data_IF_832398344618
#
_entry.id   IF_832398344618
#
_cell.length_a   1.000
_cell.length_b   1.000
_cell.length_c   1.000
_cell.angle_alpha   90.00
_cell.angle_beta   90.00
_cell.angle_gamma   90.00
#
_symmetry.space_group_name_H-M   'P 1'
#
loop_
_entity.id
_entity.type
_entity.pdbx_description
1 polymer ?
#
# COMPACT_ATOMS: atom_id res chain seq x y z
N UNK A 1 -9.58 20.23 24.28
CA UNK A 1 -10.50 19.71 23.67
C UNK A 1 -10.18 18.15 23.85
N UNK A 2 -11.19 17.39 25.00
CA UNK A 2 -10.76 16.06 25.34
C UNK A 2 -11.74 15.30 24.56
N UNK A 3 -11.61 14.50 23.16
CA UNK A 3 -12.80 13.51 23.02
C UNK A 3 -12.91 12.37 23.12
N UNK A 4 -13.79 12.31 24.02
CA UNK A 4 -13.90 10.60 24.76
C UNK A 4 -15.09 10.03 23.77
N UNK A 5 -14.63 8.62 23.40
CA UNK A 5 -15.75 7.81 22.60
C UNK A 5 -17.25 8.01 23.03
N UNK A 6 -18.11 8.26 22.34
CA UNK A 6 -19.75 8.32 22.99
C UNK A 6 -20.01 7.13 22.42
N UNK A 7 -20.30 5.97 23.53
CA UNK A 7 -20.80 4.67 22.48
C UNK A 7 -22.26 5.52 22.49
N UNK A 8 -23.09 4.98 21.34
CA UNK A 8 -24.13 5.17 20.85
C UNK A 8 -25.19 5.10 22.27
N UNK A 9 -26.09 5.64 22.92
CA UNK A 9 -27.18 5.34 24.12
C UNK A 9 -28.69 3.97 22.84
N UNK A 10 -28.37 2.89 23.65
CA UNK A 10 -29.37 2.21 23.74
C UNK A 10 -29.04 1.23 24.92
N UNK A 11 -29.24 1.57 25.75
CA UNK A 11 -29.76 0.93 27.15
C UNK A 11 -29.03 1.48 28.56
N UNK A 12 -29.79 2.94 28.87
CA UNK A 12 -30.12 3.04 30.30
C UNK A 12 -29.05 3.45 31.11
N UNK A 13 -27.71 3.96 30.71
CA UNK A 13 -27.33 4.49 31.52
C UNK A 13 -26.43 5.95 31.24
N UNK A 14 -26.35 6.86 32.35
CA UNK A 14 -26.06 8.21 32.30
C UNK A 14 -24.70 8.14 33.45
N UNK A 15 -23.70 9.25 32.57
CA UNK A 15 -22.68 9.32 33.25
C UNK A 15 -22.22 10.75 33.73
N UNK A 16 -22.25 10.81 35.34
CA UNK A 16 -22.61 11.69 36.35
C UNK A 16 -21.64 12.36 36.64
N UNK A 17 -20.89 13.19 36.30
CA UNK A 17 -19.49 13.95 37.03
C UNK A 17 -20.28 14.22 38.50
N UNK A 18 -19.09 13.59 39.95
CA UNK A 18 -19.15 14.26 41.24
C UNK A 18 -17.89 14.62 41.28
N UNK A 19 -18.15 16.25 41.76
CA UNK A 19 -16.99 17.26 41.91
C UNK A 19 -17.19 17.23 43.69
N UNK A 20 -16.00 16.21 44.00
CA UNK A 20 -15.60 16.24 45.58
C UNK A 20 -13.67 16.71 45.17
N UNK A 21 -12.94 17.70 46.15
CA UNK A 21 -11.55 17.72 45.69
C UNK A 21 -10.44 16.45 45.95
N UNK A 22 -9.84 16.45 45.09
CA UNK A 22 -8.50 15.73 44.43
C UNK A 22 -9.15 14.42 44.14
N UNK A 23 -9.35 14.43 42.08
CA UNK A 23 -9.14 13.53 41.31
C UNK A 23 -11.00 12.92 40.81
N UNK A 24 -10.73 13.49 39.38
CA UNK A 24 -11.92 13.13 38.71
C UNK A 24 -11.92 11.72 38.70
N UNK A 25 -12.72 10.79 39.14
CA UNK A 25 -13.11 9.44 39.02
C UNK A 25 -14.27 10.00 38.39
N UNK A 26 -14.53 8.76 37.42
CA UNK A 26 -15.62 8.74 36.32
C UNK A 26 -16.51 7.19 37.08
N UNK A 27 -17.69 7.90 37.90
CA UNK A 27 -18.21 6.41 38.81
C UNK A 27 -19.62 6.32 38.03
N UNK A 28 -20.16 4.97 36.93
CA UNK A 28 -21.13 4.97 36.91
C UNK A 28 -22.01 4.51 37.56
N UNK A 29 -23.82 4.89 37.77
CA UNK A 29 -24.39 5.21 38.70
C UNK A 29 -25.74 4.57 37.56
N UNK A 30 -25.87 3.85 37.96
CA UNK A 30 -27.52 3.20 36.89
C UNK A 30 -29.10 3.86 38.11
N UNK A 31 -30.04 4.24 37.51
CA UNK A 31 -31.10 4.94 38.17
C UNK A 31 -31.95 3.49 38.91
N UNK A 32 -32.30 3.90 40.08
CA UNK A 32 -33.16 2.56 40.29
C UNK A 32 -32.96 1.47 41.43
N UNK A 33 -31.91 1.81 42.05
CA UNK A 33 -31.40 1.02 43.59
C UNK A 33 -31.94 1.33 44.58
N UNK A 34 -33.38 1.17 45.06
CA UNK A 34 -33.75 0.85 46.46
C UNK A 34 -32.31 0.07 47.62
N UNK A 35 -31.91 0.87 48.15
CA UNK A 35 -31.05 0.17 49.02
C UNK A 35 -31.71 -0.80 49.63
N UNK A 36 -31.88 -2.23 49.25
CA UNK A 36 -32.72 -2.94 50.31
C UNK A 36 -31.55 -3.84 51.20
N UNK A 37 -31.94 -3.82 52.65
CA UNK A 37 -31.16 -4.32 53.49
C UNK A 37 -30.79 -6.15 53.31
N UNK A 38 -29.56 -6.40 53.65
CA UNK A 38 -29.42 -7.73 53.16
C UNK A 38 -30.15 -8.65 54.28
N UNK A 39 -30.96 -8.41 55.12
CA UNK A 39 -31.83 -9.30 55.72
C UNK A 39 -33.39 -9.25 55.25
N UNK A 40 -33.73 -9.28 53.30
CA UNK A 40 -34.40 -9.59 53.06
C UNK A 40 -33.88 -10.58 51.79
N UNK A 41 -33.27 -10.70 51.14
CA UNK A 41 -32.84 -10.96 49.84
C UNK A 41 -32.83 -12.79 50.20
N UNK A 42 -33.93 -13.44 49.20
CA UNK A 42 -33.70 -14.78 48.98
C UNK A 42 -32.52 -15.22 48.59
N UNK A 43 -32.28 -16.45 48.21
CA UNK A 43 -30.66 -17.00 47.88
C UNK A 43 -30.54 -16.83 46.52
N UNK A 44 -31.43 -17.04 45.79
CA UNK A 44 -31.44 -16.29 44.05
C UNK A 44 -30.60 -14.96 44.30
N UNK A 45 -31.67 -13.81 44.85
CA UNK A 45 -31.10 -12.07 44.34
C UNK A 45 -29.62 -12.22 45.36
N UNK A 46 -29.39 -13.25 46.18
CA UNK A 46 -28.06 -12.87 47.04
C UNK A 46 -27.06 -13.63 46.02
N UNK A 47 -26.99 -14.82 45.20
CA UNK A 47 -26.13 -14.98 44.51
C UNK A 47 -26.41 -14.45 42.91
N UNK A 48 -27.29 -13.45 42.56
CA UNK A 48 -27.11 -12.75 41.59
C UNK A 48 -26.54 -11.33 41.75
N UNK A 49 -26.98 -11.22 42.98
CA UNK A 49 -25.65 -10.05 43.56
C UNK A 49 -24.68 -9.91 43.69
N UNK A 50 -24.47 -10.96 44.31
CA UNK A 50 -23.03 -11.25 44.22
C UNK A 50 -21.82 -11.52 43.00
N UNK A 51 -23.03 -12.37 41.88
CA UNK A 51 -22.26 -12.30 40.58
C UNK A 51 -22.28 -10.95 39.52
N UNK A 52 -23.03 -10.31 40.24
CA UNK A 52 -23.15 -9.04 39.46
C UNK A 52 -22.27 -8.11 40.01
N UNK A 53 -21.75 -8.06 41.35
CA UNK A 53 -20.76 -7.38 42.22
C UNK A 53 -18.64 -7.97 41.36
N UNK A 54 -19.22 -8.96 41.48
CA UNK A 54 -17.91 -9.66 41.00
C UNK A 54 -17.87 -9.82 39.37
N UNK A 55 -18.36 -9.56 38.08
CA UNK A 55 -18.66 -8.69 37.58
C UNK A 55 -17.95 -7.50 37.15
N UNK A 56 -18.63 -6.59 38.12
CA UNK A 56 -18.40 -5.31 37.93
C UNK A 56 -16.87 -4.67 38.23
N UNK A 57 -16.41 -6.04 39.52
CA UNK A 57 -15.27 -5.78 40.04
C UNK A 57 -14.16 -6.48 38.84
N UNK A 58 -14.48 -7.30 38.24
CA UNK A 58 -13.76 -7.78 36.98
C UNK A 58 -13.39 -6.55 35.58
N UNK A 59 -14.31 -6.20 35.49
CA UNK A 59 -14.70 -5.09 34.40
C UNK A 59 -13.60 -3.55 35.03
N UNK A 60 -13.77 -3.12 35.87
CA UNK A 60 -13.21 -2.60 36.21
C UNK A 60 -11.58 -2.37 36.61
N UNK A 61 -11.45 -3.46 36.64
CA UNK A 61 -9.91 -4.12 36.78
C UNK A 61 -9.26 -4.48 35.69
N UNK A 62 -9.95 -4.88 34.71
CA UNK A 62 -9.95 -5.03 33.23
C UNK A 62 -9.90 -3.89 32.49
N UNK A 63 -10.53 -2.54 32.61
CA UNK A 63 -10.94 -1.84 32.58
C UNK A 63 -9.20 -0.94 32.73
N UNK A 64 -8.75 -0.41 34.15
CA UNK A 64 -7.50 -0.26 34.84
C UNK A 64 -6.30 -1.22 34.25
N UNK A 65 -6.64 -2.34 33.85
CA UNK A 65 -5.06 -2.49 33.06
C UNK A 65 -5.21 -2.23 31.60
N UNK A 66 -6.39 -2.08 30.79
CA UNK A 66 -5.98 -1.77 29.63
C UNK A 66 -5.59 0.07 29.67
N UNK A 67 -6.06 0.57 30.80
CA UNK A 67 -5.59 2.05 30.77
C UNK A 67 -4.01 2.22 31.31
N UNK A 68 -3.84 1.45 32.02
CA UNK A 68 -1.99 1.13 32.56
C UNK A 68 -1.16 0.65 31.52
N UNK A 69 -1.64 -0.27 30.59
CA UNK A 69 -1.11 -1.45 29.52
C UNK A 69 0.01 -0.29 28.96
N UNK A 70 -0.55 1.05 28.33
CA UNK A 70 0.20 2.16 27.77
C UNK A 70 -0.40 3.40 27.73
N UNK A 71 -0.14 4.44 27.69
CA UNK A 71 -0.82 5.95 28.32
C UNK A 71 -1.34 6.34 26.71
N UNK A 72 -0.92 6.46 25.78
CA UNK A 72 -1.37 6.59 24.28
C UNK A 72 -0.61 6.34 23.38
N UNK A 73 -2.08 5.65 22.41
CA UNK A 73 -1.44 4.93 21.31
C UNK A 73 -0.87 5.19 19.93
N UNK A 74 0.59 6.05 20.80
CA UNK A 74 1.38 6.45 19.84
C UNK A 74 1.79 6.24 17.62
N UNK A 75 1.53 4.69 18.32
CA UNK A 75 2.00 3.66 17.26
C UNK A 75 0.79 3.70 15.81
N UNK A 76 -0.33 4.04 16.33
CA UNK A 76 -1.67 4.00 15.53
C UNK A 76 -1.48 5.67 15.44
N UNK A 77 -1.13 6.37 15.91
CA UNK A 77 -0.98 7.71 15.65
C UNK A 77 -0.23 8.15 14.66
N UNK A 78 1.08 7.94 15.10
CA UNK A 78 2.22 7.53 13.81
C UNK A 78 1.72 7.57 12.96
N UNK A 79 1.42 6.02 12.93
CA UNK A 79 0.42 5.56 11.70
C UNK A 79 -0.57 6.37 10.35
N UNK A 80 -1.60 6.60 11.25
CA UNK A 80 -2.63 7.61 10.33
C UNK A 80 -1.66 9.07 10.24
N UNK A 81 -1.19 9.61 10.94
CA UNK A 81 -0.19 11.32 10.42
C UNK A 81 0.28 10.80 9.53
N UNK A 82 0.99 9.79 9.23
CA UNK A 82 2.02 9.30 8.02
C UNK A 82 0.94 9.05 7.08
N UNK A 83 -0.05 7.93 6.68
CA UNK A 83 -1.39 8.13 5.89
C UNK A 83 -1.69 9.47 5.50
N UNK A 84 -2.36 10.08 6.33
CA UNK A 84 -2.46 11.60 6.08
C UNK A 84 -1.96 12.41 5.58
N UNK A 85 -0.18 12.55 5.73
CA UNK A 85 0.73 13.29 5.08
C UNK A 85 1.19 13.13 3.67
N UNK A 86 0.93 11.52 3.49
CA UNK A 86 1.06 11.02 2.22
C UNK A 86 -0.27 11.63 1.43
N UNK A 87 -1.00 11.06 1.42
CA UNK A 87 -2.46 11.67 0.78
C UNK A 87 -2.57 13.10 0.53
N UNK A 88 -2.20 14.00 1.32
CA UNK A 88 -2.61 15.66 1.31
C UNK A 88 -1.14 15.82 0.17
N UNK A 89 0.00 14.89 0.52
CA UNK A 89 0.62 15.21 -0.66
C UNK A 89 0.63 14.86 -2.15
N UNK A 90 -0.09 13.67 -2.16
CA UNK A 90 -0.74 13.46 -3.25
C UNK A 90 -1.60 13.91 -4.31
N UNK A 91 -2.38 14.68 -3.16
CA UNK A 91 -3.77 15.67 -4.02
C UNK A 91 -3.15 17.02 -3.83
N UNK A 92 -1.77 17.44 -3.88
CA UNK A 92 -0.79 19.04 -4.04
C UNK A 92 -0.37 18.42 -5.21
N UNK A 93 -0.22 17.39 -5.45
CA UNK A 93 0.66 16.67 -6.94
C UNK A 93 -0.06 17.10 -8.00
N UNK A 94 -1.08 16.44 -7.34
CA UNK A 94 -2.24 16.23 -8.23
C UNK A 94 -3.87 16.11 -7.67
N UNK A 95 -4.91 17.30 -7.93
CA UNK A 95 -5.84 17.53 -6.88
C UNK A 95 -7.37 16.43 -7.08
N UNK A 96 -6.74 15.49 -8.34
CA UNK A 96 -8.06 14.61 -8.46
C UNK A 96 -7.46 13.52 -7.67
N UNK A 97 -6.21 13.06 -7.44
CA UNK A 97 -6.13 11.94 -5.86
C UNK A 97 -7.24 12.58 -5.33
N UNK A 98 -7.85 13.28 -5.00
CA UNK A 98 -8.83 13.54 -3.48
C UNK A 98 -9.99 12.34 -3.83
N UNK A 99 -10.53 12.57 -5.35
CA UNK A 99 -11.49 11.72 -5.77
C UNK A 99 -11.01 9.85 -6.35
N UNK A 100 -10.00 10.39 -7.40
CA UNK A 100 -9.44 9.16 -7.98
C UNK A 100 -8.55 9.85 -8.36
N UNK A 101 -7.24 8.99 -7.53
CA UNK A 101 -5.37 9.20 -8.33
C UNK A 101 -5.36 8.59 -9.53
N UNK A 102 -4.46 9.21 -10.23
CA UNK A 102 -4.42 8.32 -11.12
C UNK A 102 -3.35 7.19 -11.01
N UNK A 103 -3.41 5.99 -11.44
CA UNK A 103 -2.65 4.61 -11.33
C UNK A 103 -0.94 5.05 -11.83
N UNK A 104 -0.59 5.77 -12.57
CA UNK A 104 0.94 6.17 -12.44
C UNK A 104 1.05 6.80 -11.12
N UNK A 105 0.17 7.88 -10.75
CA UNK A 105 0.51 8.68 -9.31
C UNK A 105 0.82 7.78 -8.12
N UNK A 106 -0.21 6.80 -8.47
CA UNK A 106 -0.07 5.40 -7.14
C UNK A 106 1.07 4.94 -7.05
N UNK A 107 1.70 4.18 -8.32
CA UNK A 107 2.96 3.86 -8.68
C UNK A 107 4.01 4.30 -7.71
N UNK A 108 4.06 5.64 -7.90
CA UNK A 108 5.50 6.53 -8.17
C UNK A 108 5.28 6.70 -6.24
N UNK A 109 4.15 6.58 -5.53
CA UNK A 109 4.10 7.30 -4.17
C UNK A 109 4.16 5.59 -3.69
N UNK A 110 4.51 4.80 -4.34
CA UNK A 110 4.63 2.82 -3.62
C UNK A 110 3.96 2.42 -3.23
N UNK A 111 2.37 2.81 -4.16
CA UNK A 111 1.48 1.41 -4.02
C UNK A 111 2.54 0.24 -4.95
N UNK A 112 1.77 -1.13 -4.28
CA UNK A 112 2.06 -2.31 -4.83
C UNK A 112 1.95 -2.60 -6.55
N UNK A 113 2.98 -2.99 -7.01
CA UNK A 113 2.66 -3.19 -8.58
C UNK A 113 3.33 -4.05 -8.88
N UNK A 114 2.60 -5.11 -9.31
CA UNK A 114 3.59 -7.01 -9.28
C UNK A 114 4.84 -6.79 -10.37
N UNK A 115 4.69 -5.88 -11.15
CA UNK A 115 5.97 -5.77 -12.13
C UNK A 115 6.89 -5.18 -12.10
N UNK A 116 6.37 -4.38 -11.42
CA UNK A 116 7.88 -3.44 -10.13
C UNK A 116 8.47 -3.64 -9.66
N UNK A 117 7.36 -4.24 -8.05
CA UNK A 117 7.62 -4.97 -7.17
C UNK A 117 8.77 -6.24 -7.42
N UNK A 118 8.18 -6.80 -8.06
CA UNK A 118 9.14 -8.05 -8.73
C UNK A 118 10.43 -8.44 -9.64
N UNK A 119 9.70 -7.95 -10.75
CA UNK A 119 10.70 -7.76 -11.78
C UNK A 119 12.04 -6.15 -11.61
N UNK A 120 11.50 -5.11 -10.93
CA UNK A 120 12.80 -4.60 -10.41
C UNK A 120 12.79 -4.72 -9.28
N UNK A 121 13.10 -5.22 -8.55
CA UNK A 121 12.87 -5.58 -7.53
C UNK A 121 12.91 -4.34 -6.23
N UNK A 122 11.48 -3.72 -6.35
CA UNK A 122 10.97 -2.70 -5.48
C UNK A 122 10.25 -3.26 -4.13
N UNK A 123 11.09 -4.24 -3.30
CA UNK A 123 10.02 -4.97 -2.44
C UNK A 123 9.50 -4.09 -1.38
N UNK A 124 10.37 -3.05 -1.29
CA UNK A 124 9.72 -1.78 -0.16
C UNK A 124 8.46 -1.28 -0.20
N UNK A 125 7.53 -1.59 -1.44
CA UNK A 125 6.28 -1.81 -2.00
C UNK A 125 5.88 -2.36 -0.99
N UNK A 126 5.72 -3.44 -0.75
CA UNK A 126 4.86 -4.30 -0.12
C UNK A 126 4.94 -3.57 1.59
N UNK A 127 5.70 -2.50 1.81
CA UNK A 127 5.06 -1.82 3.12
C UNK A 127 5.13 -0.41 2.57
N UNK A 128 5.27 -0.13 1.83
CA UNK A 128 4.91 1.30 1.29
C UNK A 128 3.62 1.26 0.85
N UNK A 129 3.18 0.38 0.63
CA UNK A 129 1.46 0.53 -0.56
C UNK A 129 0.32 0.29 0.97
N UNK A 130 0.57 0.31 2.19
CA UNK A 130 -0.17 0.70 3.52
C UNK A 130 -0.90 2.09 3.75
N UNK A 131 0.22 2.80 3.08
CA UNK A 131 0.30 3.76 3.14
C UNK A 131 -0.84 4.94 1.94
N UNK A 132 -0.60 4.15 0.81
CA UNK A 132 -0.76 5.46 -0.37
C UNK A 132 -2.46 4.88 -0.65
N UNK A 133 -3.35 6.23 -0.45
CA UNK A 133 -4.73 5.95 -0.79
C UNK A 133 -5.25 6.25 -2.06
N UNK A 134 -6.26 5.78 -2.40
CA UNK A 134 -6.98 5.92 -3.21
C UNK A 134 -8.06 6.22 -3.44
N UNK A 135 -8.16 7.64 -3.01
CA UNK A 135 -9.19 8.76 -2.65
C UNK A 135 -10.05 9.11 -1.63
N UNK A 136 -10.34 9.66 -1.17
CA UNK A 136 -10.84 10.39 0.35
C UNK A 136 -11.59 9.67 0.96
N UNK A 137 -12.69 8.68 0.37
CA UNK A 137 -13.08 7.61 1.28
C UNK A 137 -12.35 6.52 1.84
N UNK A 138 -11.73 6.28 0.63
CA UNK A 138 -10.63 5.12 1.71
C UNK A 138 -9.91 5.40 2.30
N UNK A 139 -9.58 6.22 2.34
CA UNK A 139 -8.76 7.03 3.02
C UNK A 139 -9.57 7.36 4.77
N UNK A 140 -10.27 7.68 4.60
CA UNK A 140 -11.32 7.78 5.86
C UNK A 140 -11.81 6.52 6.09
N UNK A 141 -12.34 6.14 5.53
CA UNK A 141 -12.71 4.43 6.00
C UNK A 141 -11.32 3.93 6.63
N UNK A 142 -10.62 3.68 6.07
CA UNK A 142 -8.91 3.04 6.66
C UNK A 142 -8.86 3.90 8.03
N UNK A 143 -8.46 5.55 8.02
CA UNK A 143 -8.40 5.86 9.28
C UNK A 143 -9.66 5.79 10.50
N UNK A 144 -10.62 5.87 10.28
CA UNK A 144 -11.78 5.67 11.56
C UNK A 144 -11.25 4.05 11.70
N UNK A 145 -11.40 3.20 11.25
CA UNK A 145 -11.16 1.77 11.52
C UNK A 145 -9.90 1.49 12.32
N UNK A 146 -8.93 2.36 11.75
CA UNK A 146 -7.55 1.86 12.47
C UNK A 146 -7.75 2.67 13.58
N UNK A 147 -8.05 4.09 13.77
CA UNK A 147 -8.46 4.84 15.22
C UNK A 147 -9.02 3.91 16.26
N UNK A 148 -10.76 3.50 15.42
CA UNK A 148 -10.86 2.83 16.60
C UNK A 148 -10.60 1.50 17.16
N UNK A 149 -9.70 0.67 16.22
CA UNK A 149 -9.65 -0.62 16.65
C UNK A 149 -8.45 -1.14 16.88
N UNK A 150 -7.28 -0.45 16.35
CA UNK A 150 -5.50 -0.32 15.84
C UNK A 150 -5.62 0.68 17.46
N UNK A 151 -6.36 1.83 18.08
CA UNK A 151 -6.14 2.15 19.42
C UNK A 151 -6.19 1.08 20.58
N UNK A 152 -7.30 0.00 20.47
CA UNK A 152 -8.16 -0.70 20.95
C UNK A 152 -6.73 -1.91 21.15
N UNK A 153 -6.16 -2.51 19.90
CA UNK A 153 -5.26 -3.65 19.84
C UNK A 153 -3.84 -3.18 20.31
N UNK A 154 -3.65 -1.85 20.02
CA UNK A 154 -2.39 -1.66 20.99
C UNK A 154 -2.37 -1.52 22.33
N UNK A 155 -3.19 -1.19 22.65
CA UNK A 155 -3.59 -1.33 24.47
C UNK A 155 -3.40 -2.88 25.08
N UNK A 156 -4.19 -3.60 24.06
CA UNK A 156 -4.14 -4.82 24.60
C UNK A 156 -2.69 -5.58 24.31
N UNK A 157 -1.64 -5.38 23.52
CA UNK A 157 -0.40 -6.11 23.45
C UNK A 157 0.57 -5.24 23.28
N UNK A 158 0.24 -3.93 23.49
CA UNK A 158 1.80 -2.93 23.84
C UNK A 158 2.11 -2.55 22.14
N UNK A 159 2.95 -1.00 22.25
CA UNK A 159 3.29 -0.90 21.30
C UNK A 159 4.05 -1.52 19.99
N UNK A 160 5.22 -2.04 20.63
CA UNK A 160 5.88 -3.16 19.41
C UNK A 160 5.11 -4.23 19.49
N UNK A 161 4.59 -4.54 19.78
CA UNK A 161 3.72 -5.69 19.26
C UNK A 161 2.30 -6.20 19.03
N UNK A 162 1.83 -4.54 19.01
CA UNK A 162 0.87 -3.61 17.52
C UNK A 162 1.64 -3.46 16.36
N UNK A 163 2.53 -2.63 16.45
CA UNK A 163 3.92 -2.85 15.66
C UNK A 163 3.80 -3.89 14.77
N UNK A 164 4.35 -4.96 14.87
CA UNK A 164 4.64 -6.30 14.84
C UNK A 164 3.23 -6.55 13.67
N UNK A 165 2.02 -6.98 14.66
CA UNK A 165 0.85 -7.51 14.13
C UNK A 165 0.30 -6.65 12.85
N UNK A 166 0.44 -5.21 13.25
CA UNK A 166 0.64 -4.65 12.13
C UNK A 166 1.23 -4.57 10.47
N UNK A 167 2.34 -4.42 10.59
CA UNK A 167 3.72 -4.26 9.69
C UNK A 167 3.42 -5.63 9.24
N UNK A 168 3.24 -6.41 10.27
CA UNK A 168 3.27 -8.25 9.65
C UNK A 168 2.23 -8.75 8.98
N UNK A 169 1.05 -8.07 9.44
CA UNK A 169 -0.71 -8.12 8.35
C UNK A 169 0.15 -7.26 7.08
N UNK A 170 0.83 -6.07 6.81
CA UNK A 170 0.95 -5.79 5.95
C UNK A 170 1.86 -6.41 4.80
N UNK A 171 2.59 -7.30 5.51
CA UNK A 171 3.69 -8.03 4.91
C UNK A 171 2.77 -9.00 4.36
N UNK A 172 2.21 -9.92 4.77
CA UNK A 172 1.79 -11.04 4.78
C UNK A 172 0.39 -10.90 3.80
N UNK A 173 -0.62 -9.85 3.78
CA UNK A 173 -1.08 -9.42 3.06
C UNK A 173 -0.68 -9.17 1.47
N UNK A 174 0.44 -8.39 1.83
CA UNK A 174 0.57 -7.95 0.12
C UNK A 174 1.62 -9.34 -0.42
N UNK A 175 2.24 -9.95 -0.04
CA UNK A 175 2.57 -11.32 -0.12
C UNK A 175 1.66 -12.16 -0.79
N UNK A 176 0.78 -12.51 -0.15
CA UNK A 176 0.04 -13.09 -0.59
C UNK A 176 -1.01 -12.74 -2.29
N UNK A 177 -1.33 -11.72 -1.87
CA UNK A 177 -1.54 -11.04 -3.24
C UNK A 177 -1.05 -11.20 -4.06
N UNK A 178 0.54 -10.65 -4.04
CA UNK A 178 1.62 -10.93 -5.40
C UNK A 178 1.71 -12.46 -5.60
N UNK A 179 1.42 -13.40 -4.83
CA UNK A 179 1.28 -15.24 -4.77
C UNK A 179 0.23 -15.29 -5.94
N UNK A 180 -1.55 -14.60 -5.43
CA UNK A 180 -2.23 -15.09 -5.97
C UNK A 180 -2.76 -14.28 -7.01
N UNK A 181 -2.38 -13.48 -7.61
CA UNK A 181 -2.42 -12.74 -8.79
C UNK A 181 -1.99 -13.08 -10.00
N UNK A 182 -2.69 -13.74 -11.02
CA UNK A 182 -1.95 -13.23 -12.25
C UNK A 182 -1.61 -12.49 -13.28
N UNK A 183 -2.15 -11.57 -13.27
CA UNK A 183 -2.55 -10.34 -14.01
C UNK A 183 -1.67 -9.22 -12.99
N UNK A 184 -1.00 -7.96 -13.55
CA UNK A 184 -0.53 -7.17 -13.28
C UNK A 184 -1.98 -6.37 -12.33
N UNK A 185 -1.67 -5.94 -10.78
CA UNK A 185 -2.33 -5.25 -9.63
C UNK A 185 -1.66 -4.23 -8.79
N UNK A 186 -2.43 -2.99 -9.25
CA UNK A 186 -2.32 -1.66 -8.23
C UNK A 186 -2.89 -2.39 -6.91
N UNK A 187 -2.29 -2.11 -6.38
CA UNK A 187 -2.72 -1.73 -4.41
C UNK A 187 -2.23 -0.86 -3.85
N UNK A 188 -2.84 -0.75 -3.11
CA UNK A 188 -2.24 0.71 -1.81
C UNK A 188 -3.59 0.50 -1.02
N UNK A 189 -3.45 1.12 0.04
CA UNK A 189 -4.04 1.33 1.52
C UNK A 189 -4.13 0.63 2.90
N UNK A 190 -4.12 1.13 3.73
CA UNK A 190 -3.59 0.50 5.16
C UNK A 190 -4.65 -1.06 5.33
N UNK A 191 -5.59 -0.91 4.46
CA UNK A 191 -6.67 -2.16 4.77
C UNK A 191 -5.90 -3.50 4.48
N UNK A 192 -5.42 -3.47 4.16
CA UNK A 192 -4.24 -5.16 4.66
C UNK A 192 -4.15 -5.46 6.41
N UNK A 193 -3.35 -4.71 6.52
CA UNK A 193 -3.15 -4.27 7.82
C UNK A 193 -4.00 -4.18 8.72
N UNK A 194 -5.12 -3.10 8.28
CA UNK A 194 -6.51 -3.53 9.43
C UNK A 194 -7.38 -4.83 9.55
N UNK A 195 -6.95 -4.96 8.35
CA UNK A 195 -7.77 -6.77 8.39
C UNK A 195 -7.21 -7.78 9.63
N UNK A 196 -5.32 -7.28 9.31
CA UNK A 196 -4.60 -8.35 10.39
C UNK A 196 -5.59 -7.60 11.83
N UNK A 197 -5.23 -6.24 12.27
CA UNK A 197 -6.11 -5.64 13.43
C UNK A 197 -6.90 -6.59 13.74
N UNK A 198 -7.58 -6.97 13.11
CA UNK A 198 -9.09 -8.00 13.27
C UNK A 198 -8.80 -9.33 13.67
N UNK A 199 -7.81 -9.47 12.64
CA UNK A 199 -6.96 -11.28 12.99
C UNK A 199 -6.48 -11.48 14.09
N UNK A 200 -5.70 -10.30 14.83
CA UNK A 200 -5.22 -10.75 15.92
C UNK A 200 -6.03 -10.31 16.86
N UNK A 201 -7.45 -9.65 16.89
CA UNK A 201 -8.54 -9.54 17.83
C UNK A 201 -8.98 -10.64 17.78
N UNK A 202 -9.04 -11.30 16.77
CA UNK A 202 -10.00 -12.36 16.73
C UNK A 202 -9.22 -13.86 17.64
N UNK A 203 -7.72 -13.94 17.41
CA UNK A 203 -7.13 -14.33 17.73
C UNK A 203 -6.73 -14.40 19.32
N UNK A 204 -6.53 -13.37 19.50
CA UNK A 204 -6.61 -13.01 21.20
C UNK A 204 -7.99 -13.19 22.05
N UNK A 205 -8.87 -13.13 21.77
CA UNK A 205 -10.99 -13.36 21.67
C UNK A 205 -10.68 -15.02 21.83
N UNK A 206 -10.23 -15.79 20.80
CA UNK A 206 -9.94 -17.07 20.55
C UNK A 206 -9.06 -18.05 22.39
N UNK A 207 -8.03 -16.84 22.18
CA UNK A 207 -6.87 -17.86 23.29
C UNK A 207 -6.95 -17.00 24.58
N UNK A 208 -7.90 -16.37 24.95
CA UNK A 208 -7.70 -15.34 26.28
C UNK A 208 -9.18 -15.17 26.39
N UNK A 209 -10.24 -16.25 26.38
CA UNK A 209 -11.47 -16.50 26.53
C UNK A 209 -11.79 -16.14 28.35
N UNK A 210 -11.57 -17.03 28.70
CA UNK A 210 -11.55 -17.12 30.33
C UNK A 210 -10.85 -15.73 31.18
N UNK A 211 -10.13 -15.10 30.22
CA UNK A 211 -9.84 -13.52 30.96
C UNK A 211 -10.20 -12.39 30.33
N UNK A 212 -11.01 -12.55 29.65
CA UNK A 212 -11.86 -11.39 29.28
C UNK A 212 -13.57 -11.33 29.79
N UNK A 213 -13.54 -10.05 31.02
CA UNK A 213 -14.72 -10.01 31.03
C UNK A 213 -16.33 -10.22 30.32
N UNK A 214 -17.20 -11.22 30.35
CA UNK A 214 -18.18 -11.72 29.83
C UNK A 214 -18.85 -10.43 28.96
N UNK A 215 -19.18 -9.38 29.52
CA UNK A 215 -19.89 -8.20 28.70
C UNK A 215 -18.83 -7.63 27.84
N UNK A 216 -17.27 -7.46 28.26
CA UNK A 216 -16.51 -6.89 26.86
C UNK A 216 -15.99 -8.14 25.59
N UNK A 217 -16.28 -9.31 26.23
CA UNK A 217 -15.75 -10.55 25.06
C UNK A 217 -17.05 -10.53 24.47
N UNK A 218 -18.51 -10.21 24.68
CA UNK A 218 -19.77 -9.68 23.48
C UNK A 218 -18.95 -8.60 22.71
N UNK A 219 -19.04 -7.74 23.25
CA UNK A 219 -18.82 -6.45 22.37
C UNK A 219 -18.04 -6.31 21.20
N UNK A 220 -16.79 -6.90 22.17
CA UNK A 220 -16.00 -7.14 21.37
C UNK A 220 -16.20 -8.51 19.79
N UNK A 221 -16.83 -9.14 20.22
CA UNK A 221 -17.33 -10.01 19.44
C UNK A 221 -18.13 -9.85 18.12
N UNK A 222 -19.29 -9.22 18.14
CA UNK A 222 -20.20 -7.96 17.55
C UNK A 222 -19.64 -7.67 16.67
N UNK A 223 -18.57 -6.79 17.56
CA UNK A 223 -17.63 -5.94 16.69
C UNK A 223 -17.07 -6.59 15.61
N UNK A 224 -16.65 -8.12 15.52
CA UNK A 224 -15.91 -9.01 15.17
C UNK A 224 -16.99 -9.74 13.91
N UNK A 225 -17.80 -9.86 14.58
CA UNK A 225 -18.94 -10.09 13.07
C UNK A 225 -19.34 -9.15 12.36
N UNK A 226 -19.24 -7.73 13.07
CA UNK A 226 -20.23 -6.61 12.20
C UNK A 226 -18.65 -6.43 10.70
N UNK A 227 -17.65 -6.11 11.26
CA UNK A 227 -16.24 -6.41 10.50
C UNK A 227 -16.68 -7.68 9.36
N UNK A 228 -16.63 -9.01 10.14
CA UNK A 228 -16.63 -9.49 8.89
C UNK A 228 -17.38 -9.65 8.07
N UNK A 229 -18.95 -9.40 8.04
CA UNK A 229 -20.21 -9.20 7.80
C UNK A 229 -19.32 -7.89 6.49
N UNK A 230 -19.04 -7.13 6.94
CA UNK A 230 -18.93 -5.78 5.92
C UNK A 230 -17.73 -6.18 4.96
N UNK A 231 -16.53 -6.97 5.81
CA UNK A 231 -15.46 -7.83 4.47
C UNK A 231 -16.06 -8.50 3.91
N UNK A 232 -16.87 -9.12 4.18
CA UNK A 232 -17.35 -10.24 2.95
C UNK A 232 -18.18 -9.56 2.00
N UNK A 233 -19.08 -7.98 2.23
CA UNK A 233 -19.42 -7.42 1.21
C UNK A 233 -18.26 -6.70 0.52
N UNK A 234 -17.34 -6.30 0.68
CA UNK A 234 -16.00 -5.88 -0.16
C UNK A 234 -15.47 -7.72 -1.15
N UNK A 235 -16.04 -8.30 -0.67
CA UNK A 235 -15.22 -9.56 -2.14
C UNK A 235 -15.83 -9.48 -3.07
N UNK A 236 -17.19 -8.23 -3.31
CA UNK A 236 -17.75 -8.52 -4.48
C UNK A 236 -17.46 -7.03 -5.47
N UNK A 237 -16.69 -6.48 -4.52
CA UNK A 237 -16.41 -5.10 -4.84
C UNK A 237 -14.94 -5.57 -6.07
N UNK A 238 -14.79 -5.35 -7.37
CA UNK A 238 -13.34 -5.73 -8.67
C UNK A 238 -12.45 -5.04 -8.29
N UNK A 239 -12.19 -3.79 -7.65
CA UNK A 239 -11.39 -3.16 -7.28
C UNK A 239 -10.95 -3.12 -5.66
N UNK A 240 -11.26 -4.28 -5.22
CA UNK A 240 -10.66 -4.42 -4.08
C UNK A 240 -9.90 -5.66 -4.24
N UNK A 241 -8.52 -5.58 -3.46
CA UNK A 241 -7.35 -6.74 -3.44
C UNK A 241 -8.08 -7.68 -1.66
N UNK A 242 -8.38 -8.83 -2.15
CA UNK A 242 -9.44 -9.55 -1.48
C UNK A 242 -8.11 -10.50 -0.93
N UNK A 243 -7.21 -10.69 -1.84
CA UNK A 243 -6.24 -11.68 -1.28
C UNK A 243 -5.15 -10.86 -0.37
N UNK A 244 -5.00 -9.15 -0.18
CA UNK A 244 -4.45 -8.81 0.05
C UNK A 244 -5.07 -8.57 1.34
N UNK A 245 -6.37 -8.84 1.82
CA UNK A 245 -7.24 -8.86 3.16
C UNK A 245 -7.25 -10.20 3.59
N UNK A 246 -7.48 -11.44 2.76
CA UNK A 246 -6.94 -12.42 3.38
C UNK A 246 -5.54 -12.66 3.82
N UNK A 247 -4.17 -12.49 3.35
CA UNK A 247 -3.11 -12.76 3.84
C UNK A 247 -2.97 -11.45 5.19
N UNK A 248 -3.62 -10.66 5.01
CA UNK A 248 -3.46 -9.61 6.06
C UNK A 248 -4.03 -10.27 7.89
N UNK A 249 -5.46 -10.86 7.57
CA UNK A 249 -6.57 -11.16 8.28
C UNK A 249 -5.53 -12.67 8.74
N UNK A 250 -5.20 -13.37 7.70
CA UNK A 250 -4.20 -14.78 7.92
C UNK A 250 -2.92 -14.32 8.93
N UNK A 251 -2.21 -13.24 8.69
CA UNK A 251 -0.97 -12.90 9.20
C UNK A 251 -1.43 -12.02 10.78
N UNK A 252 -1.91 -11.50 10.71
CA UNK A 252 -2.52 -11.18 11.95
C UNK A 252 -2.99 -11.84 13.39
N UNK A 253 -3.85 -12.94 12.70
CA UNK A 253 -4.09 -14.21 13.55
C UNK A 253 -3.32 -14.50 14.12
N UNK A 254 -1.94 -15.04 13.37
CA UNK A 254 -0.71 -15.97 13.62
C UNK A 254 0.07 -14.94 15.03
N UNK A 255 0.18 -13.87 14.49
CA UNK A 255 1.05 -12.76 15.18
C UNK A 255 0.19 -12.42 16.87
N UNK A 256 -1.47 -12.10 16.49
CA UNK A 256 -1.90 -12.03 17.76
C UNK A 256 -2.30 -13.59 18.64
N UNK A 257 -2.01 -14.66 17.83
CA UNK A 257 -2.46 -15.68 18.27
C UNK A 257 -0.98 -16.36 19.50
N UNK A 258 0.28 -16.04 18.60
CA UNK A 258 1.12 -16.12 19.53
C UNK A 258 1.57 -14.87 20.70
N UNK A 259 1.42 -13.81 20.08
CA UNK A 259 1.46 -12.79 21.19
C UNK A 259 0.38 -12.40 22.47
N UNK A 260 -0.67 -13.04 22.21
CA UNK A 260 -1.79 -12.77 23.40
C UNK A 260 -1.30 -13.65 24.70
N UNK A 261 -1.63 -12.38 25.56
CA UNK A 261 -1.57 -12.54 26.73
C UNK A 261 -2.09 -11.98 27.94
N UNK A 262 -2.97 -12.69 28.73
CA UNK A 262 -4.05 -11.50 29.62
C UNK A 262 -3.70 -10.55 29.82
N UNK A 263 -4.14 -9.76 29.82
CA UNK A 263 -4.12 -7.91 29.95
C UNK A 263 -3.55 -7.93 31.08
N UNK A 264 -3.88 -8.52 32.47
CA UNK A 264 -3.69 -8.45 33.54
C UNK A 264 -2.07 -9.16 34.40
N UNK A 265 -1.51 -9.78 33.07
CA UNK A 265 -0.30 -10.35 33.92
C UNK A 265 0.98 -9.41 33.42
N UNK A 266 1.97 -9.51 34.78
CA UNK A 266 3.04 -8.68 34.65
C UNK A 266 4.02 -8.68 33.57
N UNK A 267 4.44 -7.75 32.83
CA UNK A 267 4.95 -7.00 31.93
C UNK A 267 6.64 -8.04 31.73
N UNK A 268 6.88 -8.37 32.87
CA UNK A 268 8.33 -8.88 32.62
C UNK A 268 8.39 -10.47 31.78
N UNK A 269 7.27 -11.27 32.30
CA UNK A 269 7.03 -12.32 30.99
C UNK A 269 6.95 -12.18 29.80
N UNK A 270 6.22 -11.29 29.32
CA UNK A 270 6.15 -10.81 27.82
C UNK A 270 7.43 -10.55 27.22
N UNK A 271 8.15 -9.72 27.91
CA UNK A 271 9.49 -9.40 27.01
C UNK A 271 10.18 -10.67 26.22
N UNK A 272 10.36 -11.97 26.65
CA UNK A 272 11.40 -13.24 26.16
C UNK A 272 10.58 -13.56 24.93
N UNK A 273 9.58 -14.17 24.58
CA UNK A 273 8.11 -13.98 23.56
C UNK A 273 8.59 -12.87 22.40
N UNK A 274 8.43 -11.89 23.27
CA UNK A 274 7.81 -10.53 22.44
C UNK A 274 9.19 -10.15 21.69
N UNK A 275 10.21 -10.82 21.88
CA UNK A 275 12.37 -10.27 20.99
C UNK A 275 11.81 -11.73 20.34
N UNK A 276 11.67 -13.20 20.71
CA UNK A 276 11.46 -14.02 19.77
C UNK A 276 10.54 -14.02 18.19
N UNK A 277 9.33 -13.38 18.72
CA UNK A 277 8.54 -12.89 17.68
C UNK A 277 9.03 -11.40 16.63
N UNK A 278 9.80 -10.96 17.24
CA UNK A 278 10.49 -9.44 16.55
C UNK A 278 11.38 -10.19 15.41
N UNK A 279 12.01 -11.09 16.30
CA UNK A 279 12.79 -11.64 15.50
C UNK A 279 13.12 -12.23 14.65
N UNK A 280 11.62 -12.91 14.60
CA UNK A 280 11.21 -13.94 13.70
C UNK A 280 10.58 -13.15 12.26
N UNK A 281 9.76 -12.52 12.75
CA UNK A 281 9.42 -11.32 11.68
C UNK A 281 10.80 -10.60 10.90
N UNK A 282 11.89 -10.15 11.48
CA UNK A 282 12.84 -9.57 10.67
C UNK A 282 13.32 -10.74 9.46
N UNK A 283 13.27 -11.70 10.09
CA UNK A 283 14.26 -12.67 8.95
C UNK A 283 13.28 -12.55 7.42
N UNK A 284 12.03 -12.94 7.49
CA UNK A 284 11.44 -12.69 5.85
C UNK A 284 11.75 -11.14 5.42
N UNK A 285 11.41 -9.78 6.27
CA UNK A 285 11.44 -8.67 5.83
C UNK A 285 12.36 -8.50 5.61
N UNK A 286 13.96 -9.49 5.71
CA UNK A 286 15.28 -9.06 5.34
C UNK A 286 15.85 -10.25 4.40
N UNK A 287 15.52 -11.13 4.10
CA UNK A 287 15.85 -12.88 3.71
C UNK A 287 14.71 -12.78 2.07
N UNK A 288 13.80 -12.07 1.88
CA UNK A 288 13.11 -12.34 0.54
C UNK A 288 13.19 -11.41 -0.15
N UNK A 289 13.60 -9.76 0.19
CA UNK A 289 13.95 -8.90 -0.27
C UNK A 289 15.46 -9.30 -0.42
N UNK A 290 16.62 -9.33 0.24
CA UNK A 290 17.92 -10.25 -0.11
C UNK A 290 18.09 -11.31 -0.73
N UNK A 291 17.32 -12.14 -0.97
CA UNK A 291 17.17 -13.63 -2.16
C UNK A 291 16.72 -13.26 -3.18
N UNK A 292 15.86 -12.15 -3.60
CA UNK A 292 15.12 -11.45 -4.54
C UNK A 292 16.54 -10.45 -4.80
N UNK A 293 16.99 -9.65 -4.19
CA UNK A 293 18.32 -9.08 -4.92
C UNK A 293 18.97 -9.36 -5.28
N UNK A 294 19.73 -10.93 -4.74
CA UNK A 294 20.67 -11.50 -5.38
C UNK A 294 19.91 -12.33 -6.76
N UNK A 295 18.83 -12.83 -6.59
CA UNK A 295 18.05 -13.40 -7.86
C UNK A 295 17.91 -12.12 -9.00
N UNK A 296 17.54 -10.70 -8.69
CA UNK A 296 17.62 -9.46 -9.92
C UNK A 296 19.02 -9.28 -10.00
N UNK A 297 19.82 -9.46 -9.18
CA UNK A 297 21.40 -8.80 -9.50
C UNK A 297 21.85 -9.78 -11.10
N UNK A 298 21.25 -11.34 -10.93
CA UNK A 298 21.41 -12.31 -12.14
C UNK A 298 20.68 -12.12 -12.96
N UNK A 299 19.39 -11.20 -12.96
CA UNK A 299 18.61 -11.04 -14.21
C UNK A 299 19.03 -9.97 -15.12
N UNK A 300 18.72 -10.22 -16.26
CA UNK A 300 19.41 -9.29 -17.39
C UNK A 300 18.51 -7.67 -17.30
N UNK A 301 18.91 -6.77 -16.94
CA UNK A 301 18.62 -5.58 -17.22
C UNK A 301 17.72 -5.00 -18.90
N UNK A 302 18.00 -6.08 -19.53
CA UNK A 302 17.06 -5.99 -21.07
C UNK A 302 15.73 -4.97 -20.60
N UNK A 303 14.86 -6.26 -20.18
CA UNK A 303 13.05 -5.49 -19.91
C UNK A 303 12.84 -4.22 -19.65
N UNK A 304 13.58 -4.02 -18.25
CA UNK A 304 13.34 -2.60 -17.97
C UNK A 304 14.31 -1.34 -18.77
N UNK A 305 15.43 -1.62 -19.75
CA UNK A 305 16.15 -0.90 -20.83
C UNK A 305 14.47 -0.58 -21.89
N UNK A 306 14.59 -1.81 -21.95
CA UNK A 306 13.18 -1.66 -23.17
C UNK A 306 11.80 -0.65 -22.76
N UNK A 307 11.20 -0.96 -21.41
CA UNK A 307 9.88 -0.34 -21.22
C UNK A 307 10.39 1.30 -20.99
N UNK A 308 11.95 1.96 -20.10
CA UNK A 308 12.17 3.09 -20.00
C UNK A 308 12.43 3.45 -21.75
N UNK A 309 13.11 2.94 -22.39
CA UNK A 309 12.85 3.58 -24.32
C UNK A 309 11.46 3.62 -25.04
N UNK A 310 10.56 2.55 -24.36
CA UNK A 310 9.18 3.22 -24.92
C UNK A 310 8.38 3.88 -24.35
N UNK A 311 8.52 4.24 -23.03
CA UNK A 311 8.25 5.43 -22.14
C UNK A 311 8.58 6.82 -22.78
N UNK A 312 9.68 6.98 -23.12
CA UNK A 312 10.41 8.36 -23.86
C UNK A 312 9.82 8.19 -25.32
N UNK A 313 9.98 7.36 -26.11
CA UNK A 313 9.07 7.41 -27.64
C UNK A 313 7.68 7.57 -27.55
N UNK A 314 6.84 6.92 -26.85
CA UNK A 314 5.86 7.52 -26.54
C UNK A 314 5.54 8.68 -25.97
N UNK A 315 6.52 9.96 -24.99
CA UNK A 315 6.25 10.89 -24.90
C UNK A 315 6.76 11.71 -26.27
N UNK A 316 7.53 11.21 -26.88
CA UNK A 316 8.35 12.04 -27.93
C UNK A 316 7.16 11.96 -28.98
N UNK A 317 6.51 11.10 -29.60
CA UNK A 317 5.61 10.41 -30.44
C UNK A 317 4.09 11.44 -30.05
N UNK A 318 3.74 11.65 -28.58
CA UNK A 318 3.14 12.31 -28.48
C UNK A 318 2.86 13.78 -28.72
N UNK A 319 4.31 14.16 -28.24
CA UNK A 319 4.92 15.77 -28.54
C UNK A 319 4.57 16.00 -29.72
N UNK A 320 5.20 14.86 -30.71
CA UNK A 320 5.17 15.33 -32.11
C UNK A 320 3.82 15.24 -32.61
N UNK A 321 3.05 15.05 -32.33
CA UNK A 321 1.28 14.45 -32.88
C UNK A 321 0.77 15.94 -32.04
N UNK A 322 0.91 16.53 -31.53
CA UNK A 322 0.58 17.47 -30.74
C UNK A 322 0.97 18.70 -31.29
N UNK A 323 1.96 18.86 -31.35
CA UNK A 323 2.70 19.62 -32.91
C UNK A 323 2.13 19.71 -34.29
N UNK A 324 1.94 18.55 -34.53
CA UNK A 324 1.34 18.65 -36.12
C UNK A 324 -0.13 18.56 -36.29
N UNK A 325 -0.82 18.51 -35.04
CA UNK A 325 -2.12 18.47 -35.06
C UNK A 325 -2.45 20.38 -34.53
N UNK A 326 -1.95 20.85 -33.84
CA UNK A 326 -1.75 22.44 -33.76
C UNK A 326 -1.95 22.90 -35.32
N UNK A 327 -1.14 22.63 -35.76
CA UNK A 327 -0.62 23.43 -37.28
C UNK A 327 -1.80 22.97 -38.21
N UNK A 328 -2.76 21.93 -38.11
CA UNK A 328 -3.66 21.14 -39.09
C UNK A 328 -4.69 22.95 -38.84
N UNK A 329 -4.41 22.93 -40.16
CA UNK A 329 -5.37 24.31 -40.60
C UNK A 329 -4.36 25.69 -41.53
N UNK A 330 -3.00 25.92 -40.91
CA UNK A 330 -1.76 26.45 -41.74
C UNK A 330 -1.00 25.80 -42.48
N UNK A 331 -0.15 25.90 -43.01
CA UNK A 331 1.09 25.67 -44.65
C UNK A 331 1.85 25.61 -43.11
N UNK A 332 2.69 24.65 -42.19
CA UNK A 332 3.62 24.93 -42.02
C UNK A 332 4.90 25.02 -42.35
N UNK A 333 5.42 26.54 -41.91
CA UNK A 333 6.72 27.12 -42.12
C UNK A 333 7.62 26.30 -41.91
N UNK A 334 8.96 26.38 -42.71
CA UNK A 334 9.84 26.04 -42.44
C UNK A 334 10.57 26.34 -41.12
N UNK A 335 10.80 27.86 -40.71
CA UNK A 335 11.22 28.01 -39.93
C UNK A 335 10.07 27.50 -37.85
N UNK A 336 8.98 27.31 -38.22
CA UNK A 336 8.14 26.78 -37.03
C UNK A 336 8.70 25.54 -36.95
N UNK A 337 8.92 24.54 -38.35
CA UNK A 337 9.31 23.14 -38.44
C UNK A 337 10.73 22.55 -37.87
N UNK A 338 11.96 23.72 -37.95
CA UNK A 338 12.62 23.85 -37.68
C UNK A 338 13.21 23.76 -36.14
N UNK A 339 12.75 25.12 -35.72
CA UNK A 339 12.22 25.07 -33.88
C UNK A 339 11.81 23.93 -33.79
N UNK A 340 10.49 23.50 -33.89
CA UNK A 340 10.36 22.01 -33.35
C UNK A 340 11.42 21.18 -33.47
N UNK A 341 12.12 20.95 -34.29
CA UNK A 341 13.40 19.98 -34.24
C UNK A 341 14.46 20.22 -33.79
N UNK A 342 14.35 21.72 -33.10
CA UNK A 342 15.80 21.71 -32.32
C UNK A 342 15.35 22.15 -30.98
N UNK A 343 14.26 22.52 -30.82
CA UNK A 343 13.70 22.65 -29.16
C UNK A 343 13.15 21.38 -28.22
N UNK A 344 12.03 20.87 -29.42
CA UNK A 344 11.54 19.49 -29.00
C UNK A 344 11.96 18.48 -29.02
N UNK A 345 12.05 17.78 -30.97
CA UNK A 345 12.66 16.16 -31.15
C UNK A 345 14.07 16.02 -30.90
N UNK A 346 14.99 16.35 -31.58
CA UNK A 346 15.99 16.51 -31.11
C UNK A 346 16.95 16.38 -29.47
N UNK A 347 15.67 17.14 -28.48
CA UNK A 347 16.63 16.89 -27.05
C UNK A 347 15.90 15.79 -26.82
N UNK A 348 14.85 15.02 -27.07
CA UNK A 348 14.42 13.89 -27.00
C UNK A 348 14.99 12.51 -28.04
N UNK A 349 15.00 12.32 -28.72
CA UNK A 349 16.27 11.72 -29.40
C UNK A 349 17.61 11.40 -28.05
N UNK A 350 17.84 12.47 -28.47
CA UNK A 350 19.13 12.50 -27.41
C UNK A 350 19.01 11.80 -25.99
N UNK A 351 17.79 11.88 -25.61
CA UNK A 351 17.23 11.37 -23.96
C UNK A 351 17.20 9.94 -24.10
N UNK A 352 16.88 9.63 -25.29
CA UNK A 352 16.53 8.03 -25.42
C UNK A 352 18.49 7.55 -26.05
N UNK A 353 19.01 8.37 -26.89
CA UNK A 353 20.33 7.77 -26.42
C UNK A 353 21.21 7.61 -25.24
N UNK A 354 21.10 8.96 -24.46
CA UNK A 354 21.78 8.85 -23.44
C UNK A 354 21.34 7.35 -22.29
N UNK A 355 20.30 6.40 -22.96
CA UNK A 355 19.78 5.32 -21.62
C UNK A 355 20.57 4.22 -22.21
N UNK A 356 20.72 4.41 -23.78
CA UNK A 356 21.44 2.89 -24.27
C UNK A 356 23.12 3.12 -23.55
N UNK A 357 24.09 3.96 -22.85
CA UNK A 357 25.00 4.26 -22.63
C UNK A 357 24.85 3.55 -21.43
N UNK A 358 23.87 3.63 -20.57
CA UNK A 358 23.15 3.19 -19.18
C UNK A 358 23.37 1.70 -18.81
N UNK A 359 23.14 0.72 -20.10
CA UNK A 359 23.37 -0.50 -19.88
C UNK A 359 24.24 -1.49 -19.93
N UNK A 360 24.29 -1.78 -18.94
CA UNK A 360 25.59 -3.12 -19.06
C UNK A 360 25.34 -4.79 -19.80
N UNK A 361 25.90 -4.31 -20.98
CA UNK A 361 25.66 -4.92 -21.97
C UNK A 361 26.28 -6.79 -21.51
N UNK A 362 27.25 -6.89 -20.44
CA UNK A 362 27.66 -8.08 -20.59
C UNK A 362 26.38 -8.93 -19.27
N UNK A 363 25.57 -8.03 -19.16
CA UNK A 363 24.65 -8.63 -18.32
C UNK A 363 22.90 -9.50 -19.27
N UNK A 364 23.27 -8.71 -20.57
CA UNK A 364 22.25 -9.33 -21.46
C UNK A 364 22.16 -10.73 -21.73
N UNK A 365 21.09 -11.70 -22.47
CA UNK A 365 21.68 -12.70 -22.73
C UNK A 365 21.68 -12.48 -24.47
N UNK A 366 22.27 -14.00 -24.81
CA UNK A 366 22.51 -13.31 -26.55
C UNK A 366 21.17 -12.75 -27.65
N UNK A 367 19.99 -12.96 -27.17
CA UNK A 367 19.24 -12.59 -27.60
C UNK A 367 18.69 -11.26 -27.75
N UNK A 368 18.92 -11.01 -26.74
CA UNK A 368 18.63 -9.45 -26.26
C UNK A 368 19.76 -8.45 -26.40
N UNK A 369 21.03 -9.28 -26.51
CA UNK A 369 22.30 -8.52 -26.89
C UNK A 369 21.91 -8.11 -28.56
N UNK A 370 21.20 -9.45 -29.42
CA UNK A 370 20.51 -9.23 -31.00
C UNK A 370 19.64 -8.16 -31.02
N UNK A 371 18.80 -8.34 -30.03
CA UNK A 371 17.32 -6.76 -29.89
C UNK A 371 18.10 -5.53 -29.52
N UNK A 372 18.80 -5.34 -28.97
CA UNK A 372 19.64 -4.20 -28.12
C UNK A 372 20.39 -3.30 -28.94
N UNK A 373 21.27 -4.14 -30.22
CA UNK A 373 22.00 -3.74 -31.31
C UNK A 373 20.89 -3.49 -32.36
N UNK A 374 19.57 -3.88 -32.37
CA UNK A 374 18.88 -3.70 -33.24
C UNK A 374 17.93 -1.94 -33.14
N UNK A 375 17.92 -2.11 -31.65
CA UNK A 375 17.08 -1.09 -31.24
C UNK A 375 18.49 0.24 -31.05
N UNK A 376 19.83 -0.02 -30.83
CA UNK A 376 20.50 0.97 -31.18
C UNK A 376 20.94 1.50 -32.44
N UNK A 377 20.92 0.92 -33.37
CA UNK A 377 21.04 0.83 -34.98
C UNK A 377 19.72 2.04 -35.51
N UNK A 378 18.23 1.69 -34.52
CA UNK A 378 17.34 2.62 -34.81
C UNK A 378 17.52 3.68 -34.51
N UNK A 379 17.75 3.81 -32.89
CA UNK A 379 18.19 5.23 -32.34
C UNK A 379 19.63 6.37 -33.29
N UNK A 380 20.59 5.29 -33.28
CA UNK A 380 21.49 6.22 -34.01
C UNK A 380 21.07 6.56 -35.07
N UNK A 381 20.54 5.75 -36.24
CA UNK A 381 20.16 6.31 -37.46
C UNK A 381 18.97 7.56 -37.69
N UNK A 382 18.28 7.14 -36.50
CA UNK A 382 16.88 8.51 -36.01
C UNK A 382 17.91 10.01 -35.50
N UNK A 383 18.66 9.89 -35.09
CA UNK A 383 19.81 10.83 -34.40
C UNK A 383 20.30 11.59 -35.96
N UNK A 384 20.75 10.57 -36.82
CA UNK A 384 21.82 11.11 -37.64
C UNK A 384 20.89 11.97 -38.76
N UNK A 385 19.33 11.25 -38.95
CA UNK A 385 18.48 11.73 -40.11
C UNK A 385 18.00 12.96 -39.19
N UNK A 386 17.88 13.40 -38.35
CA UNK A 386 16.97 14.76 -37.59
C UNK A 386 18.36 15.61 -37.48
N UNK A 387 19.63 15.04 -37.17
CA UNK A 387 20.60 16.26 -37.28
C UNK A 387 21.03 16.58 -38.87
N UNK A 388 20.71 15.80 -39.80
CA UNK A 388 20.61 15.97 -41.30
C UNK A 388 19.45 17.39 -41.24
N UNK A 389 18.41 16.59 -40.98
CA UNK A 389 17.49 17.28 -41.20
C UNK A 389 17.43 18.89 -41.15
N UNK A 390 17.96 19.41 -39.92
CA UNK A 390 18.04 20.75 -38.93
C UNK A 390 19.49 20.91 -40.19
N UNK A 391 20.56 20.04 -39.95
CA UNK A 391 21.17 21.09 -41.00
C UNK A 391 20.89 21.48 -42.59
N UNK A 392 20.10 20.41 -43.58
CA UNK A 392 19.47 20.93 -44.67
C UNK A 392 18.40 22.17 -44.85
N UNK A 393 17.61 22.08 -43.68
CA UNK A 393 17.09 23.55 -43.39
C UNK A 393 17.76 24.74 -43.62
N UNK A 394 18.49 24.59 -41.99
CA UNK A 394 19.59 25.73 -41.87
C UNK A 394 19.99 26.22 -43.07
N UNK A 395 20.92 25.34 -43.77
CA UNK A 395 21.86 25.52 -44.76
C UNK A 395 21.25 25.13 -46.37
N UNK A 396 19.79 25.25 -46.13
CA UNK A 396 19.23 24.78 -47.69
C UNK A 396 20.36 24.12 -48.35
N UNK A 397 20.87 22.79 -47.78
CA UNK A 397 21.69 22.17 -48.77
C UNK A 397 21.02 20.76 -49.19
N UNK A 398 20.96 20.70 -50.12
CA UNK A 398 20.38 19.18 -51.28
C UNK A 398 21.11 17.98 -50.20
N UNK A 399 22.59 17.91 -49.98
CA UNK A 399 23.43 17.43 -49.56
C UNK A 399 22.72 16.71 -48.06
N UNK A 400 22.73 17.61 -47.44
CA UNK A 400 22.25 17.14 -45.85
C UNK A 400 20.82 16.23 -46.28
N UNK A 401 19.82 17.44 -46.74
CA UNK A 401 18.62 16.56 -47.33
C UNK A 401 18.74 15.45 -47.57
N UNK A 402 19.76 14.98 -48.31
CA UNK A 402 20.04 13.23 -48.91
C UNK A 402 20.48 12.99 -48.21
N UNK A 403 21.54 13.11 -47.02
CA UNK A 403 21.82 12.55 -45.98
C UNK A 403 20.64 11.73 -45.15
N UNK A 404 19.91 12.76 -44.51
CA UNK A 404 19.19 12.82 -44.10
C UNK A 404 18.09 11.61 -44.35
N UNK A 405 17.39 11.87 -45.49
CA UNK A 405 16.47 10.73 -46.47
C UNK A 405 17.36 9.50 -46.30
N UNK A 406 18.67 9.46 -46.46
CA UNK A 406 19.69 8.21 -46.32
C UNK A 406 19.32 7.45 -45.19
N UNK A 407 19.26 8.56 -43.84
CA UNK A 407 19.64 7.74 -42.86
C UNK A 407 17.90 6.61 -42.61
N UNK A 408 16.87 7.77 -42.96
CA UNK A 408 15.56 7.22 -42.65
C UNK A 408 15.26 5.94 -43.89
N UNK A 409 15.86 6.02 -44.67
CA UNK A 409 15.73 4.68 -45.86
C UNK A 409 16.60 3.43 -45.28
N UNK A 410 17.55 3.60 -44.51
CA UNK A 410 18.60 3.11 -43.64
C UNK A 410 17.41 2.02 -42.24
N UNK A 411 17.08 2.80 -41.78
CA UNK A 411 15.73 2.82 -40.84
C UNK A 411 14.65 1.67 -41.71
N UNK A 412 13.71 2.18 -42.31
CA UNK A 412 12.64 1.57 -43.12
C UNK A 412 13.47 -0.05 -43.60
N UNK A 413 14.94 -0.13 -44.18
CA UNK A 413 15.14 -1.15 -44.51
C UNK A 413 15.15 -2.07 -43.41
N UNK A 414 15.76 -1.57 -42.33
CA UNK A 414 15.42 -2.63 -40.88
C UNK A 414 14.31 -3.17 -40.54
N UNK A 415 13.60 -2.02 -40.85
CA UNK A 415 12.29 -2.83 -40.44
C UNK A 415 11.72 -3.67 -41.06
N UNK A 416 11.64 -3.36 -42.43
CA UNK A 416 10.85 -4.42 -43.80
C UNK A 416 12.02 -5.82 -43.50
N UNK A 417 13.20 -5.63 -43.32
CA UNK A 417 14.09 -7.09 -42.97
C UNK A 417 13.30 -7.70 -41.61
N UNK A 418 12.87 -7.45 -41.02
CA UNK A 418 12.32 -7.84 -39.98
C UNK A 418 11.00 -8.89 -39.95
N UNK A 419 10.30 -8.14 -40.87
CA UNK A 419 9.25 -8.91 -41.16
C UNK A 419 8.77 -9.89 -41.88
N UNK A 420 9.65 -10.45 -42.11
CA UNK A 420 9.90 -12.03 -43.20
C UNK A 420 10.11 -13.02 -42.35
N UNK A 421 10.66 -12.85 -41.01
CA UNK A 421 10.79 -14.05 -39.71
C UNK A 421 9.35 -14.66 -39.56
N UNK A 422 8.47 -13.63 -39.58
CA UNK A 422 7.00 -14.31 -38.84
C UNK A 422 5.87 -14.85 -39.65
N UNK A 423 6.60 -15.41 -41.22
CA UNK A 423 5.53 -16.57 -42.00
C UNK A 423 6.63 -17.95 -41.66
N UNK A 424 6.53 -18.51 -40.62
CA UNK A 424 6.81 -20.15 -41.33
C UNK A 424 5.74 -20.48 -41.98
N UNK A 425 6.29 -21.02 -43.26
CA UNK A 425 5.81 -22.23 -44.13
C UNK A 425 5.07 -22.94 -43.70
N UNK A 426 3.62 -23.29 -43.58
CA UNK A 426 2.64 -23.78 -43.03
C UNK A 426 2.59 -24.91 -44.51
N UNK A 427 3.69 -26.37 -43.62
CA UNK A 427 3.55 -27.18 -45.25
C UNK A 427 2.44 -28.21 -44.19
N UNK A 428 1.84 -29.07 -45.01
CA UNK A 428 0.88 -29.98 -44.79
C UNK A 428 -0.76 -30.00 -45.20
#
# INVERSE_FOLDING_TARGET
MEGGFHFADSRGMETGKISGGSGVRTVLRFKGSREMSTEEMNPEQSRNAAENTAEMKALETYGAALGRSIGRPWVTYGIIGVCVLIFVWMCVLDPNSFMNPDSELLVRFGADYSPITIEAGQWWRLITSGFVHIGILHILCNLYTLYGFGNLTERIFGHSLFFLIYFGSLLTGSLLSLAMYSEPVISGGASGAIFGVFGALAAYLLRMRSEIPGPVFKTLLEELKSFAVGALMLVFIAWVNNWAHLGGALGGFVFGFAAAVPVCSPQRSRKIWQKALILLFLIPVIAVPAWFGVRNAKRSPFPEFVHRYEILENEMIARSKEFFNREKGEKITGEAYLKFLEEQHLPDIQAMGKIFNELPLERLYPIEKKEFEKLRFFAEKRLEAVQFEILGIRENSEEYQRKAKESYRAIEEMLKGNGDESQSPEEG
#
